data_IF_607412347898
#
_entry.id   IF_607412347898
#
_cell.length_a   1.000
_cell.length_b   1.000
_cell.length_c   1.000
_cell.angle_alpha   90.00
_cell.angle_beta   90.00
_cell.angle_gamma   90.00
#
_symmetry.space_group_name_H-M   'P 1'
#
loop_
_entity.id
_entity.type
_entity.pdbx_description
1 polymer ?
#
# COMPACT_ATOMS: atom_id res chain seq x y z
N UNK A 1 1.88 2.89 -0.61
CA UNK A 1 1.31 1.63 0.12
C UNK A 1 2.00 0.53 -0.65
N UNK A 2 2.26 -0.55 -0.05
CA UNK A 2 2.99 -1.86 -0.36
C UNK A 2 2.54 -2.89 -1.63
N UNK A 3 2.94 -3.55 -1.94
CA UNK A 3 2.68 -5.12 -2.66
C UNK A 3 2.19 -5.67 -1.89
N UNK A 4 1.34 -6.45 -2.32
CA UNK A 4 0.74 -7.86 -1.44
C UNK A 4 1.98 -8.49 -0.92
N UNK A 5 1.90 -9.18 0.05
CA UNK A 5 3.04 -9.50 1.08
C UNK A 5 4.47 -9.00 1.53
N UNK A 6 4.46 -7.49 1.06
CA UNK A 6 5.64 -6.61 1.60
C UNK A 6 4.87 -5.98 2.98
N UNK A 7 6.31 -5.34 3.09
CA UNK A 7 6.11 -4.14 4.38
C UNK A 7 6.28 -2.94 3.87
N UNK A 8 6.37 -1.80 5.11
CA UNK A 8 6.20 -0.41 4.75
C UNK A 8 7.84 -0.15 4.61
N UNK A 9 8.44 -0.84 5.70
CA UNK A 9 10.34 -1.05 5.56
C UNK A 9 10.73 -1.74 4.36
N UNK A 10 9.99 -2.71 3.63
CA UNK A 10 10.43 -3.10 2.45
C UNK A 10 10.82 -1.94 0.81
N UNK A 11 9.47 -1.75 1.43
CA UNK A 11 8.78 -0.26 0.00
C UNK A 11 10.17 0.84 0.45
N UNK A 12 10.32 1.09 1.68
CA UNK A 12 11.23 2.15 2.00
C UNK A 12 12.57 1.91 1.67
N UNK A 13 12.83 0.19 1.85
CA UNK A 13 14.30 -0.34 0.98
C UNK A 13 14.25 -0.25 -0.32
N UNK A 14 13.22 -0.46 -1.32
CA UNK A 14 13.39 -0.42 -2.59
C UNK A 14 12.99 0.94 -2.77
N UNK A 15 12.36 1.46 -2.59
CA UNK A 15 12.38 2.90 -3.35
C UNK A 15 14.13 3.57 -2.74
N UNK A 16 14.46 3.32 -1.65
CA UNK A 16 15.82 3.81 -1.64
C UNK A 16 17.15 3.53 -2.72
N UNK A 17 16.68 2.16 -2.93
CA UNK A 17 17.89 1.73 -3.99
C UNK A 17 17.59 2.12 -5.57
N UNK A 18 16.03 2.70 -6.02
CA UNK A 18 16.03 2.89 -7.16
C UNK A 18 16.20 4.18 -7.07
N UNK A 19 15.81 5.06 -5.86
CA UNK A 19 16.15 6.30 -5.67
C UNK A 19 17.63 6.19 -5.34
N UNK A 20 18.59 7.01 -6.19
CA UNK A 20 19.62 8.02 -5.82
C UNK A 20 19.50 9.18 -6.49
N UNK A 21 19.66 10.17 -5.50
CA UNK A 21 19.81 9.60 -3.93
C UNK A 21 18.35 9.78 -2.69
N UNK A 22 18.55 9.40 -1.74
CA UNK A 22 17.40 8.71 -0.97
C UNK A 22 16.36 9.91 -0.84
N UNK A 23 14.84 9.49 -0.90
CA UNK A 23 13.72 10.25 -1.30
C UNK A 23 13.55 11.08 -0.19
N UNK A 24 14.52 12.07 0.03
CA UNK A 24 14.20 13.37 1.01
C UNK A 24 13.99 14.60 1.01
N UNK A 25 12.66 15.22 1.12
CA UNK A 25 12.66 16.52 0.74
C UNK A 25 12.56 17.43 2.24
N UNK A 26 13.13 18.27 2.05
CA UNK A 26 12.65 19.42 3.19
C UNK A 26 11.79 19.96 3.50
N UNK A 27 10.76 19.69 3.27
CA UNK A 27 9.35 19.84 3.39
C UNK A 27 8.24 18.98 2.99
N UNK A 28 8.43 17.70 2.71
CA UNK A 28 7.47 16.53 2.46
C UNK A 28 8.04 15.60 3.49
N UNK A 29 7.04 14.72 4.63
CA UNK A 29 7.11 13.96 5.37
C UNK A 29 6.93 12.40 4.49
N UNK A 30 7.42 11.79 3.83
CA UNK A 30 7.29 10.06 3.75
C UNK A 30 6.57 9.29 4.66
N UNK A 31 5.60 8.76 4.50
CA UNK A 31 4.63 7.70 5.84
C UNK A 31 5.00 6.15 4.82
N UNK A 32 5.41 5.33 5.40
CA UNK A 32 5.38 4.12 4.86
C UNK A 32 4.79 2.66 5.66
N UNK A 33 3.07 3.49 5.78
CA UNK A 33 2.56 2.35 6.40
C UNK A 33 2.81 0.83 6.12
N UNK A 34 1.67 -0.21 6.77
CA UNK A 34 2.22 -1.61 6.63
C UNK A 34 1.09 -1.69 7.20
N UNK A 35 0.32 -2.71 5.99
CA UNK A 35 -0.38 -3.70 5.59
C UNK A 35 -0.81 -4.52 7.00
N UNK A 36 -2.20 -5.13 7.79
CA UNK A 36 -2.13 -6.02 8.63
C UNK A 36 -2.03 -7.49 7.87
N UNK A 37 -1.33 -7.89 8.93
CA UNK A 37 -1.33 -9.45 8.49
C UNK A 37 -2.87 -10.37 8.38
N UNK A 38 -3.71 -10.67 7.61
CA UNK A 38 -4.89 -10.89 7.07
C UNK A 38 -4.53 -12.37 6.35
N UNK A 39 -5.83 -13.57 6.33
CA UNK A 39 -5.96 -14.80 5.54
C UNK A 39 -6.28 -13.76 4.23
N UNK A 40 -4.83 -15.03 3.19
CA UNK A 40 -5.29 -13.77 1.82
C UNK A 40 -6.25 -15.27 0.93
N UNK A 41 -7.15 -15.17 0.35
CA UNK A 41 -7.38 -15.96 -0.28
C UNK A 41 -6.83 -16.88 -1.65
N UNK A 42 -6.00 -15.81 -2.21
CA UNK A 42 -4.99 -16.24 -3.67
C UNK A 42 -4.24 -17.12 -3.27
N UNK A 43 -3.68 -17.34 -1.37
CA UNK A 43 -2.82 -17.79 -0.86
C UNK A 43 -3.07 -19.37 -0.43
N UNK A 44 -4.44 -19.37 -0.84
CA UNK A 44 -5.44 -20.53 -0.09
C UNK A 44 -5.88 -20.12 1.67
N UNK A 45 -5.83 -18.85 2.12
CA UNK A 45 -6.14 -18.41 3.22
C UNK A 45 -5.12 -18.48 4.11
N UNK A 46 -3.58 -18.25 3.70
CA UNK A 46 -2.49 -18.20 4.41
C UNK A 46 -2.40 -17.15 5.01
N UNK A 47 -2.01 -16.59 5.93
CA UNK A 47 -1.64 -15.66 6.56
C UNK A 47 -0.65 -14.43 5.53
N UNK A 48 -1.02 -13.16 5.19
CA UNK A 48 -0.33 -12.52 4.18
C UNK A 48 -0.47 -11.02 4.67
N UNK A 49 0.75 -10.08 4.18
CA UNK A 49 0.72 -8.68 4.86
C UNK A 49 -0.04 -7.46 3.17
N UNK A 50 -1.55 -7.66 3.24
CA UNK A 50 -2.66 -7.25 2.33
C UNK A 50 -3.77 -6.26 3.00
N UNK A 51 -3.73 -4.93 1.93
CA UNK A 51 -4.22 -4.47 2.49
C UNK A 51 -6.16 -4.79 2.51
N UNK A 52 -6.29 -5.37 1.47
CA UNK A 52 -7.65 -5.88 0.83
C UNK A 52 -7.59 -7.53 0.42
N UNK A 53 -8.47 -8.00 0.74
CA UNK A 53 -8.58 -9.76 -0.12
C UNK A 53 -9.03 -9.76 -1.64
N UNK A 54 -8.20 -10.41 -2.30
CA UNK A 54 -8.81 -10.95 -3.86
C UNK A 54 -9.61 -12.54 -3.64
N UNK A 55 -11.21 -12.25 -3.97
CA UNK A 55 -11.44 -14.06 -4.98
C UNK A 55 -10.49 -14.52 -6.30
N UNK A 56 -9.81 -13.89 -7.12
CA UNK A 56 -8.95 -14.25 -8.10
C UNK A 56 -8.35 -12.94 -8.42
N UNK A 57 -6.99 -13.66 -8.79
CA UNK A 57 -5.68 -12.60 -9.38
C UNK A 57 -6.41 -12.98 -10.89
N UNK A 58 -7.46 -11.61 -11.19
CA UNK A 58 -8.10 -11.42 -12.31
C UNK A 58 -8.86 -10.21 -12.17
N UNK A 59 -9.36 -9.58 -13.74
CA UNK A 59 -9.90 -8.31 -13.40
C UNK A 59 -11.21 -8.62 -13.75
N UNK A 60 -12.04 -9.82 -13.90
CA UNK A 60 -13.51 -9.93 -13.97
C UNK A 60 -13.59 -10.89 -12.92
N UNK A 61 -13.21 -10.69 -11.91
CA UNK A 61 -13.74 -10.93 -10.28
C UNK A 61 -14.00 -9.70 -9.86
N UNK A 62 -15.30 -10.11 -8.84
CA UNK A 62 -16.15 -8.87 -7.83
C UNK A 62 -14.54 -9.07 -7.10
N UNK A 63 -14.79 -7.72 -6.52
CA UNK A 63 -14.17 -6.88 -5.02
C UNK A 63 -14.28 -7.12 -4.19
N UNK A 64 -13.48 -7.99 -3.22
CA UNK A 64 -14.05 -7.72 -2.03
C UNK A 64 -14.55 -6.24 -0.95
N UNK A 65 -15.41 -5.90 -1.04
CA UNK A 65 -15.71 -4.57 -0.95
C UNK A 65 -15.75 -4.63 0.58
N UNK A 66 -15.94 -5.36 1.49
CA UNK A 66 -15.57 -5.12 2.95
C UNK A 66 -14.44 -4.93 3.51
N UNK A 67 -13.33 -5.95 3.15
CA UNK A 67 -11.98 -5.72 3.36
C UNK A 67 -11.45 -4.02 2.64
N UNK A 68 -11.93 -3.86 1.27
CA UNK A 68 -11.43 -2.75 0.75
C UNK A 68 -11.95 -1.47 2.08
N UNK A 69 -13.45 -1.38 2.35
CA UNK A 69 -13.68 -0.35 3.65
C UNK A 69 -12.94 -0.40 4.66
N UNK A 70 -13.18 -1.51 5.27
CA UNK A 70 -11.99 -1.87 6.25
C UNK A 70 -10.11 -1.37 6.28
N UNK A 71 -9.87 -1.36 5.06
CA UNK A 71 -8.78 -0.92 4.12
C UNK A 71 -8.73 0.61 4.53
N UNK A 72 -9.84 1.63 3.72
CA UNK A 72 -10.21 2.92 3.85
C UNK A 72 -10.37 3.18 4.94
N UNK A 73 -11.22 2.95 5.97
CA UNK A 73 -10.98 3.26 7.19
C UNK A 73 -9.45 3.59 8.15
N UNK A 74 -8.72 2.12 8.12
CA UNK A 74 -7.86 2.29 8.16
C UNK A 74 -6.61 3.46 8.10
N UNK A 75 -6.66 3.51 6.34
CA UNK A 75 -5.95 4.63 5.99
C UNK A 75 -6.15 6.17 5.89
N UNK A 76 -8.08 5.87 6.61
CA UNK A 76 -8.27 7.42 6.78
C UNK A 76 -8.16 7.59 8.03
N UNK A 77 -8.03 6.78 9.24
CA UNK A 77 -7.40 6.99 10.33
C UNK A 77 -6.32 7.61 10.44
N UNK A 78 -4.96 7.15 9.19
CA UNK A 78 -3.83 7.60 9.32
C UNK A 78 -3.59 8.88 8.47
N UNK A 79 -4.51 9.28 7.51
CA UNK A 79 -5.44 10.51 7.17
C UNK A 79 -5.77 11.81 7.87
N UNK A 80 -6.46 11.39 8.83
CA UNK A 80 -7.27 12.03 9.42
C UNK A 80 -6.14 12.30 10.79
N UNK A 81 -4.92 11.76 11.36
CA UNK A 81 -4.28 11.91 12.00
C UNK A 81 -3.43 13.10 12.02
N UNK A 82 -2.66 13.10 10.32
CA UNK A 82 -2.01 13.76 9.39
C UNK A 82 -2.68 15.47 9.79
N UNK A 83 -3.87 15.11 9.31
CA UNK A 83 -4.55 16.35 9.43
C UNK A 83 -4.76 17.45 10.66
N UNK A 84 -4.95 16.24 11.35
CA UNK A 84 -4.81 16.76 12.76
C UNK A 84 -3.49 16.88 13.58
N UNK A 85 -2.68 16.39 12.68
CA UNK A 85 -1.05 17.22 13.24
C UNK A 85 -1.04 18.66 12.25
N UNK A 86 -1.59 19.08 11.84
CA UNK A 86 -1.94 20.18 11.26
C UNK A 86 -1.30 20.60 9.40
N UNK A 87 -1.11 19.03 8.82
CA UNK A 87 -1.35 18.90 7.82
C UNK A 87 -2.43 19.19 6.52
N UNK A 88 -2.50 20.51 5.70
CA UNK A 88 -4.27 20.16 5.22
C UNK A 88 -4.14 19.08 3.49
N UNK A 89 -5.56 18.71 4.06
CA UNK A 89 -5.68 17.60 2.88
C UNK A 89 -4.75 17.99 1.36
N UNK A 90 -4.94 19.20 1.07
CA UNK A 90 -4.69 19.19 -0.40
C UNK A 90 -3.32 19.11 -0.42
N UNK A 91 -2.30 18.61 0.49
CA UNK A 91 -0.84 18.63 0.81
C UNK A 91 -0.36 16.96 0.91
N UNK A 92 -1.63 16.08 1.24
CA UNK A 92 -1.57 14.35 1.38
C UNK A 92 -1.67 14.17 -0.36
N UNK A 93 -0.84 13.43 -0.25
CA UNK A 93 -0.41 12.34 -1.64
C UNK A 93 -0.20 10.84 -1.19
N UNK A 94 -1.42 10.47 -2.00
CA UNK A 94 -1.21 8.76 -1.77
C UNK A 94 -0.79 8.06 -2.66
N UNK A 95 0.04 7.14 -3.06
CA UNK A 95 0.54 6.17 -4.14
C UNK A 95 0.55 5.07 -3.29
N UNK A 96 0.39 3.95 -4.48
CA UNK A 96 0.59 2.62 -3.93
C UNK A 96 1.75 1.53 -5.27
N UNK A 97 2.90 0.85 -4.55
CA UNK A 97 3.31 0.27 -5.34
C UNK A 97 2.68 -1.02 -6.40
N UNK A 98 2.79 -1.21 -7.24
CA UNK A 98 1.49 -2.23 -7.84
C UNK A 98 3.17 -2.90 -8.25
N UNK A 99 3.29 -4.41 -8.17
CA UNK A 99 4.13 -5.18 -8.56
C UNK A 99 3.70 -5.66 -10.06
N UNK A 100 4.81 -4.89 -10.97
CA UNK A 100 4.64 -5.18 -12.52
C UNK A 100 4.69 -7.05 -12.46
N UNK A 101 4.01 -7.36 -13.23
CA UNK A 101 3.97 -8.91 -13.53
C UNK A 101 4.92 -8.38 -15.00
N UNK A 102 5.85 -8.85 -14.91
CA UNK A 102 6.57 -8.63 -16.32
C UNK A 102 5.82 -8.89 -17.40
N UNK A 103 5.67 -8.02 -18.09
CA UNK A 103 5.66 -7.97 -19.83
C UNK A 103 7.02 -7.96 -20.36
N UNK A 104 7.78 -8.60 -20.04
CA UNK A 104 8.67 -8.90 -21.05
C UNK A 104 7.84 -8.86 -22.88
N UNK A 105 8.16 -7.33 -23.28
CA UNK A 105 8.28 -7.40 -24.61
C UNK A 105 9.26 -8.49 -24.98
N UNK A 106 8.31 -9.47 -25.87
CA UNK A 106 9.24 -10.32 -27.06
C UNK A 106 9.07 -9.64 -28.37
#
# INVERSE_FOLDING_TARGET
FQCAGDTGRGLRAWVRDVTEPDLSFNHIRIIYPTAPARPYTPMRGALSTVWFDRHKISRDCHEDRESIDDMCNSLGLIIQGEVNAGIPKHRIVIGLQVMQTGWTRE
#
